data_IF_593548353690
#
_entry.id   IF_593548353690
#
_cell.length_a   1.000
_cell.length_b   1.000
_cell.length_c   1.000
_cell.angle_alpha   90.00
_cell.angle_beta   90.00
_cell.angle_gamma   90.00
#
_symmetry.space_group_name_H-M   'P 1'
#
loop_
_entity.id
_entity.type
_entity.pdbx_description
1 polymer ?
#
# COMPACT_ATOMS: atom_id res chain seq x y z
N UNK A 1 -19.11 -3.72 80.21
CA UNK A 1 -19.26 -2.62 79.11
C UNK A 1 -20.30 -1.92 79.05
N UNK A 2 -20.43 -0.41 78.28
CA UNK A 2 -21.57 0.16 78.10
C UNK A 2 -22.54 -0.18 77.34
N UNK A 3 -24.01 -0.83 77.68
CA UNK A 3 -24.70 0.95 77.17
C UNK A 3 -24.95 1.33 75.59
N UNK A 4 -25.78 1.73 74.64
CA UNK A 4 -27.35 2.16 74.78
C UNK A 4 -28.06 2.09 73.63
N UNK A 5 -29.33 1.68 73.94
CA UNK A 5 -30.72 1.50 73.03
C UNK A 5 -30.45 2.88 71.69
N UNK A 6 -31.34 2.69 70.82
CA UNK A 6 -32.52 4.18 70.40
C UNK A 6 -32.77 3.91 68.91
N UNK A 7 -33.17 3.34 67.86
CA UNK A 7 -34.14 3.84 67.27
C UNK A 7 -34.98 5.11 66.90
N UNK A 8 -35.25 5.09 65.41
CA UNK A 8 -36.48 5.95 64.88
C UNK A 8 -35.76 7.09 64.05
N UNK A 9 -37.25 7.07 63.33
CA UNK A 9 -37.32 8.30 61.94
C UNK A 9 -36.80 8.95 61.41
N UNK A 10 -36.90 8.87 59.52
CA UNK A 10 -38.08 9.26 59.05
C UNK A 10 -38.17 10.16 58.00
N UNK A 11 -38.32 10.11 56.36
CA UNK A 11 -39.16 11.26 55.72
C UNK A 11 -37.80 12.37 55.42
N UNK A 12 -38.03 12.45 54.72
CA UNK A 12 -38.77 13.62 53.18
C UNK A 12 -38.51 13.51 51.79
N UNK A 13 -38.73 13.29 50.64
CA UNK A 13 -38.87 14.11 49.86
C UNK A 13 -38.91 15.85 49.42
N UNK A 14 -37.85 16.28 48.95
CA UNK A 14 -38.28 17.44 48.69
C UNK A 14 -37.61 17.20 47.07
N UNK A 15 -38.54 17.63 45.96
CA UNK A 15 -38.15 18.28 44.97
C UNK A 15 -37.90 20.12 44.33
N UNK A 16 -37.15 20.21 44.15
CA UNK A 16 -36.69 21.90 43.71
C UNK A 16 -36.99 22.00 42.37
N UNK A 17 -38.20 22.88 41.94
CA UNK A 17 -37.83 23.25 40.93
C UNK A 17 -36.77 24.68 40.41
N UNK A 18 -36.20 25.21 39.71
CA UNK A 18 -36.34 26.26 38.67
C UNK A 18 -35.07 27.26 39.96
N UNK A 19 -34.24 27.87 39.84
CA UNK A 19 -33.95 28.96 39.69
C UNK A 19 -32.68 29.14 38.05
N UNK A 20 -32.52 29.55 37.62
CA UNK A 20 -31.44 30.23 36.35
C UNK A 20 -30.09 30.65 36.82
N UNK A 21 -29.11 30.30 36.33
CA UNK A 21 -27.92 31.02 35.91
C UNK A 21 -27.55 29.89 35.05
N UNK A 22 -26.73 30.49 33.55
CA UNK A 22 -25.66 29.99 32.74
C UNK A 22 -24.62 29.44 32.83
N UNK A 23 -24.09 28.39 32.05
CA UNK A 23 -22.84 27.82 32.47
C UNK A 23 -22.62 26.58 33.03
N UNK A 24 -23.18 25.54 32.31
CA UNK A 24 -22.70 24.27 32.35
C UNK A 24 -23.43 23.63 31.20
N UNK A 25 -22.97 23.52 29.71
CA UNK A 25 -23.69 22.53 28.88
C UNK A 25 -22.47 22.97 27.81
N UNK A 26 -21.46 23.51 27.85
CA UNK A 26 -21.01 23.90 26.55
C UNK A 26 -19.66 23.07 25.91
N UNK A 27 -19.45 22.16 26.91
CA UNK A 27 -18.35 21.08 27.05
C UNK A 27 -18.24 19.62 26.67
N UNK A 28 -19.95 19.58 26.72
CA UNK A 28 -20.51 18.03 25.88
C UNK A 28 -20.94 17.87 24.53
N UNK A 29 -21.18 18.92 24.25
CA UNK A 29 -21.36 19.68 22.55
C UNK A 29 -20.34 19.76 21.85
N UNK A 30 -19.40 20.46 22.27
CA UNK A 30 -18.04 20.69 21.71
C UNK A 30 -17.30 19.40 21.45
N UNK A 31 -17.01 18.33 22.26
CA UNK A 31 -16.40 16.91 21.86
C UNK A 31 -17.29 15.76 20.55
N UNK A 32 -18.54 16.49 20.33
CA UNK A 32 -19.18 15.37 19.79
C UNK A 32 -19.10 16.42 17.86
N UNK A 33 -19.13 17.77 17.77
CA UNK A 33 -18.59 18.23 16.84
C UNK A 33 -17.32 18.13 16.00
N UNK A 34 -16.43 18.21 16.98
CA UNK A 34 -15.08 17.87 16.17
C UNK A 34 -14.80 16.24 16.05
N UNK A 35 -15.27 15.39 16.51
CA UNK A 35 -15.38 14.26 15.78
C UNK A 35 -16.12 13.63 14.32
N UNK A 36 -17.24 14.86 13.77
CA UNK A 36 -18.11 14.39 12.76
C UNK A 36 -17.34 15.77 11.60
N UNK A 37 -16.29 16.69 12.33
CA UNK A 37 -15.45 17.24 11.07
C UNK A 37 -14.07 16.53 10.54
N UNK A 38 -13.48 15.54 11.42
CA UNK A 38 -12.48 15.21 11.31
C UNK A 38 -12.62 13.89 10.24
N UNK A 39 -13.94 13.44 10.12
CA UNK A 39 -14.23 12.35 9.02
C UNK A 39 -14.37 13.05 8.00
N UNK A 40 -14.84 13.71 7.82
CA UNK A 40 -15.85 14.33 6.56
C UNK A 40 -14.18 15.16 5.71
N UNK A 41 -13.60 15.44 6.18
CA UNK A 41 -12.58 16.55 5.09
C UNK A 41 -11.37 15.18 5.41
N UNK A 42 -11.07 14.16 5.85
CA UNK A 42 -10.34 13.23 5.81
C UNK A 42 -10.58 12.09 4.48
N UNK A 43 -12.15 11.48 4.96
CA UNK A 43 -12.78 11.17 3.68
C UNK A 43 -12.83 12.11 1.90
N UNK A 44 -12.89 13.24 2.61
CA UNK A 44 -12.64 14.55 0.82
C UNK A 44 -11.31 14.00 0.57
N UNK A 45 -10.50 14.26 1.08
CA UNK A 45 -8.74 14.08 0.93
C UNK A 45 -8.55 12.72 0.19
N UNK A 46 -9.15 11.91 1.05
CA UNK A 46 -9.10 10.43 0.18
C UNK A 46 -9.75 10.12 -1.03
N UNK A 47 -10.59 10.75 -1.24
CA UNK A 47 -11.37 10.65 -2.64
C UNK A 47 -11.10 11.66 -3.56
N UNK A 48 -9.82 12.53 -3.16
CA UNK A 48 -9.32 13.15 -4.37
C UNK A 48 -8.17 12.21 -4.83
N UNK A 49 -7.32 11.57 -4.23
CA UNK A 49 -6.22 10.64 -3.76
C UNK A 49 -6.95 9.59 -5.06
N UNK A 50 -8.25 9.24 -4.95
CA UNK A 50 -9.17 8.02 -5.56
C UNK A 50 -9.09 8.37 -7.23
N UNK A 51 -8.19 9.38 -7.85
CA UNK A 51 -8.32 9.21 -9.60
C UNK A 51 -7.34 7.92 -10.10
N UNK A 52 -7.67 7.43 -10.87
CA UNK A 52 -7.47 6.14 -11.61
C UNK A 52 -6.80 6.37 -13.10
N UNK A 53 -5.43 6.45 -12.98
CA UNK A 53 -5.01 6.60 -14.18
C UNK A 53 -4.23 5.13 -14.62
N UNK A 54 -4.95 4.92 -16.44
CA UNK A 54 -4.54 3.86 -16.83
C UNK A 54 -3.82 4.34 -17.89
N UNK A 55 -2.49 2.71 -17.84
CA UNK A 55 -2.00 3.02 -18.89
C UNK A 55 -0.80 1.94 -19.08
N UNK A 56 0.06 1.88 -19.94
CA UNK A 56 0.79 1.08 -20.42
C UNK A 56 2.54 1.63 -20.93
N UNK A 57 3.41 0.46 -21.02
CA UNK A 57 4.99 -0.15 -21.43
C UNK A 57 4.23 -0.88 -22.29
N UNK A 58 5.37 -0.68 -23.17
CA UNK A 58 6.05 -1.43 -24.28
C UNK A 58 7.44 -1.87 -24.36
N UNK A 59 8.09 -3.39 -23.96
CA UNK A 59 9.17 -3.55 -23.33
C UNK A 59 9.78 -4.87 -24.67
N UNK A 60 10.92 -4.06 -25.00
CA UNK A 60 11.58 -4.59 -26.21
C UNK A 60 12.40 -5.77 -25.62
N UNK A 61 12.09 -7.45 -26.16
CA UNK A 61 12.93 -8.11 -26.07
C UNK A 61 14.74 -7.80 -26.73
N UNK A 62 16.21 -8.39 -26.46
CA UNK A 62 17.01 -8.43 -26.83
C UNK A 62 17.36 -9.31 -27.39
N UNK A 63 17.55 -10.74 -26.80
CA UNK A 63 17.54 -11.74 -26.87
C UNK A 63 16.72 -13.31 -26.58
N UNK A 64 16.78 -14.51 -27.10
CA UNK A 64 16.11 -15.73 -26.46
C UNK A 64 17.27 -16.25 -25.15
N UNK A 65 16.50 -16.90 -24.40
CA UNK A 65 14.98 -17.19 -24.19
C UNK A 65 14.02 -15.69 -23.36
N UNK A 66 12.75 -15.78 -23.83
CA UNK A 66 12.05 -14.71 -23.20
C UNK A 66 11.89 -14.97 -21.52
N UNK A 67 12.27 -16.15 -21.17
CA UNK A 67 11.94 -16.45 -19.52
C UNK A 67 13.32 -15.69 -18.68
N UNK A 68 14.27 -15.42 -19.37
CA UNK A 68 15.11 -14.59 -19.13
C UNK A 68 15.61 -13.18 -18.87
N UNK A 69 15.23 -12.85 -17.73
CA UNK A 69 15.06 -11.95 -16.99
C UNK A 69 16.35 -10.63 -17.55
N UNK A 70 17.49 -10.93 -17.92
CA UNK A 70 18.35 -9.77 -18.60
C UNK A 70 18.19 -9.79 -20.34
N UNK A 71 17.54 -10.13 -21.17
CA UNK A 71 16.80 -10.54 -22.59
C UNK A 71 15.97 -9.35 -22.76
N UNK A 72 15.71 -8.20 -21.75
CA UNK A 72 14.56 -7.34 -21.77
C UNK A 72 14.95 -6.12 -21.87
N UNK A 73 14.79 -5.06 -22.56
CA UNK A 73 15.69 -3.89 -22.42
C UNK A 73 14.63 -3.24 -21.63
N UNK A 74 15.24 -2.42 -20.42
CA UNK A 74 14.63 -1.43 -19.50
C UNK A 74 13.72 -0.71 -19.91
N UNK A 75 12.67 -0.32 -19.51
CA UNK A 75 11.82 0.57 -19.97
C UNK A 75 11.30 1.65 -18.72
N UNK A 76 12.21 2.84 -18.52
CA UNK A 76 11.69 3.83 -17.84
C UNK A 76 10.30 4.16 -18.08
N UNK A 77 9.39 5.00 -16.78
CA UNK A 77 8.29 5.30 -16.88
C UNK A 77 7.38 6.04 -15.33
N UNK A 78 6.68 7.11 -15.25
CA UNK A 78 6.54 8.05 -14.16
C UNK A 78 4.86 7.15 -13.94
N UNK A 79 4.54 6.85 -12.30
CA UNK A 79 3.50 6.86 -11.48
C UNK A 79 3.24 7.51 -10.35
N UNK A 80 2.87 8.91 -10.87
CA UNK A 80 2.24 9.62 -9.88
C UNK A 80 3.73 10.82 -10.06
N UNK A 81 4.84 10.92 -8.14
CA UNK A 81 5.93 11.51 -8.26
C UNK A 81 7.54 10.67 -8.26
N UNK A 82 6.82 9.52 -8.28
CA UNK A 82 8.09 8.28 -8.67
C UNK A 82 8.13 7.51 -10.17
N UNK A 83 9.71 7.46 -10.44
CA UNK A 83 9.89 7.33 -11.33
C UNK A 83 10.07 5.63 -11.30
N UNK A 84 10.08 4.74 -12.20
CA UNK A 84 10.16 3.53 -12.14
C UNK A 84 10.85 3.54 -13.35
N UNK A 85 11.28 1.90 -13.21
CA UNK A 85 11.77 0.97 -14.42
C UNK A 85 10.85 -0.21 -14.56
N UNK A 86 10.36 -0.30 -15.86
CA UNK A 86 10.16 -1.60 -15.76
C UNK A 86 10.80 -2.87 -16.93
N UNK A 87 11.08 -4.36 -16.34
CA UNK A 87 11.99 -4.75 -16.68
C UNK A 87 12.01 -6.43 -16.58
N UNK A 88 12.90 -7.18 -16.67
CA UNK A 88 12.66 -8.43 -16.35
C UNK A 88 12.41 -9.18 -17.52
N UNK A 89 11.49 -10.69 -16.75
CA UNK A 89 10.89 -11.50 -17.68
C UNK A 89 9.48 -10.42 -18.47
N UNK A 90 9.20 -10.87 -20.60
CA UNK A 90 8.67 -9.77 -20.46
C UNK A 90 8.21 -8.48 -20.01
N UNK A 91 9.15 -8.01 -19.59
CA UNK A 91 8.98 -6.79 -19.00
C UNK A 91 8.02 -6.54 -17.83
N UNK A 92 7.85 -7.56 -17.19
CA UNK A 92 6.53 -7.49 -16.12
C UNK A 92 7.42 -7.13 -14.37
N UNK A 93 8.68 -7.09 -14.61
CA UNK A 93 9.24 -6.36 -13.17
C UNK A 93 8.91 -5.17 -12.85
N UNK A 94 9.09 -4.83 -12.05
CA UNK A 94 9.10 -2.98 -11.72
C UNK A 94 9.69 -3.16 -10.59
N UNK A 95 10.86 -1.98 -10.45
CA UNK A 95 11.53 -1.37 -9.18
C UNK A 95 11.47 0.65 -9.17
N UNK A 96 11.57 1.09 -7.99
CA UNK A 96 11.69 2.16 -7.96
C UNK A 96 13.20 2.93 -9.40
N UNK A 97 13.41 3.71 -9.78
CA UNK A 97 14.72 3.99 -10.22
C UNK A 97 16.16 5.23 -9.35
N UNK A 98 17.05 4.23 -9.01
CA UNK A 98 17.90 5.00 -8.31
C UNK A 98 17.69 5.27 -7.28
N UNK A 99 16.70 4.58 -6.44
CA UNK A 99 16.18 5.25 -4.97
C UNK A 99 16.93 6.27 -4.13
N UNK A 100 16.82 7.08 -4.49
CA UNK A 100 17.48 8.82 -4.26
C UNK A 100 16.30 9.47 -3.74
N UNK A 101 15.09 9.18 -3.95
CA UNK A 101 13.74 9.31 -3.61
C UNK A 101 13.29 8.52 -2.50
N UNK A 102 14.49 7.49 -1.80
CA UNK A 102 13.51 6.62 -1.18
C UNK A 102 12.42 6.02 -1.06
N UNK A 103 12.48 5.37 -2.27
CA UNK A 103 11.22 4.25 -2.53
C UNK A 103 11.50 3.71 -2.88
N UNK A 104 10.07 2.71 -2.13
CA UNK A 104 10.37 0.75 -1.60
C UNK A 104 9.20 0.24 -2.29
N UNK A 105 9.21 -0.91 -2.34
CA UNK A 105 7.92 -1.67 -2.78
C UNK A 105 7.00 -2.77 -2.19
N UNK A 106 6.18 -2.98 -2.27
CA UNK A 106 5.25 -4.27 -1.64
C UNK A 106 4.37 -4.83 -2.46
N UNK A 107 3.20 -5.60 -1.76
CA UNK A 107 1.92 -6.22 -2.68
C UNK A 107 1.31 -6.66 -1.54
N UNK A 108 -0.14 -6.36 -2.41
CA UNK A 108 -1.36 -6.17 -1.50
C UNK A 108 -2.23 -7.14 -2.01
N UNK A 109 -3.74 -7.77 -1.40
CA UNK A 109 -4.26 -7.69 -2.02
C UNK A 109 -4.72 -7.44 -3.55
N UNK A 110 -4.79 -7.93 -4.98
CA UNK A 110 -5.66 -7.67 -6.00
C UNK A 110 -6.84 -6.85 -5.56
N UNK A 111 -7.56 -6.99 -4.92
CA UNK A 111 -9.08 -6.63 -4.68
C UNK A 111 -8.86 -5.35 -3.90
N UNK A 112 -7.88 -4.85 -3.11
CA UNK A 112 -7.62 -4.08 -2.66
C UNK A 112 -8.18 -2.21 -3.28
N UNK A 113 -8.72 -1.44 -3.34
CA UNK A 113 -8.81 -0.48 -3.88
C UNK A 113 -8.44 0.51 -3.30
N UNK A 114 -8.25 2.11 -4.02
CA UNK A 114 -8.53 3.05 -2.95
C UNK A 114 -9.13 3.47 -1.75
N UNK A 115 -8.73 3.66 -0.72
CA UNK A 115 -9.44 3.54 0.56
C UNK A 115 -8.52 4.59 1.41
N UNK A 116 -8.87 4.84 2.85
CA UNK A 116 -7.98 5.68 3.82
C UNK A 116 -6.78 4.66 3.84
N UNK A 117 -5.70 4.82 3.37
CA UNK A 117 -3.97 4.30 3.51
C UNK A 117 -4.01 3.68 4.94
N UNK A 118 -4.58 4.22 6.15
CA UNK A 118 -4.31 4.37 7.50
C UNK A 118 -5.11 2.69 7.62
N UNK A 119 -6.30 2.56 7.12
CA UNK A 119 -6.75 1.03 7.55
C UNK A 119 -6.49 -0.25 6.72
N UNK A 120 -5.38 0.26 5.55
CA UNK A 120 -5.08 -1.18 5.11
C UNK A 120 -3.62 -1.28 4.95
N UNK A 121 -2.70 -0.10 5.43
CA UNK A 121 -0.98 -0.24 4.67
C UNK A 121 -0.82 -1.06 5.44
N UNK A 122 -1.33 -2.01 6.91
CA UNK A 122 -0.67 -2.88 7.77
C UNK A 122 -0.08 -4.02 6.86
N UNK A 123 -1.40 -4.41 5.79
CA UNK A 123 -1.60 -5.57 5.03
C UNK A 123 -0.75 -5.65 3.87
N UNK A 124 0.06 -4.59 3.43
CA UNK A 124 1.39 -4.57 2.63
C UNK A 124 2.58 -5.62 3.34
N UNK A 125 2.57 -6.32 2.34
CA UNK A 125 4.20 -7.39 1.95
C UNK A 125 5.37 -6.39 1.83
N UNK A 126 5.87 -6.51 2.86
CA UNK A 126 7.03 -5.30 2.07
C UNK A 126 8.12 -6.57 1.40
N UNK A 127 8.60 -5.90 -0.02
CA UNK A 127 9.44 -6.78 -0.45
C UNK A 127 10.77 -6.94 -0.22
N UNK A 128 11.65 -5.75 0.65
CA UNK A 128 13.14 -6.03 1.31
C UNK A 128 12.74 -6.39 2.21
N UNK A 129 11.80 -7.14 3.25
CA UNK A 129 11.80 -8.01 4.12
C UNK A 129 12.24 -9.39 4.21
N UNK A 130 12.79 -9.57 5.47
CA UNK A 130 13.55 -11.38 5.16
C UNK A 130 12.40 -12.31 5.21
N UNK A 131 12.99 -12.71 3.84
CA UNK A 131 11.94 -14.01 3.33
C UNK A 131 11.58 -13.41 2.09
N UNK A 132 11.29 -12.52 1.95
CA UNK A 132 10.75 -11.56 0.40
C UNK A 132 11.54 -11.16 -0.46
N UNK A 133 12.81 -11.37 -0.14
CA UNK A 133 14.00 -11.32 -1.13
C UNK A 133 15.02 -12.03 -1.74
N UNK A 134 14.69 -12.26 -3.05
CA UNK A 134 14.82 -13.66 -3.67
C UNK A 134 16.66 -13.86 -3.89
N UNK A 135 16.93 -14.05 -4.70
CA UNK A 135 18.50 -14.68 -5.10
C UNK A 135 18.71 -13.98 -6.62
N UNK A 136 17.14 -13.58 -7.39
CA UNK A 136 17.37 -12.88 -8.64
C UNK A 136 16.50 -11.81 -9.12
N UNK A 137 16.62 -10.50 -9.80
CA UNK A 137 17.55 -10.28 -10.28
C UNK A 137 19.21 -9.81 -9.33
N UNK A 138 20.17 -9.53 -10.10
CA UNK A 138 21.41 -9.78 -9.68
C UNK A 138 21.22 -8.53 -8.27
N UNK A 139 20.53 -7.72 -8.52
CA UNK A 139 20.13 -6.74 -7.57
C UNK A 139 18.66 -6.52 -7.16
N UNK A 140 18.45 -7.95 -5.98
CA UNK A 140 17.11 -8.06 -6.13
C UNK A 140 16.03 -7.55 -5.59
N UNK A 141 17.01 -6.73 -4.29
CA UNK A 141 16.15 -5.20 -3.90
C UNK A 141 15.03 -5.16 -4.95
N UNK A 142 13.98 -4.13 -3.72
CA UNK A 142 12.78 -2.94 -4.32
C UNK A 142 12.33 -3.48 -5.69
N UNK A 143 12.34 -5.11 -6.14
CA UNK A 143 12.27 -5.19 -7.37
C UNK A 143 10.69 -6.09 -7.16
N UNK A 144 9.68 -6.07 -7.95
CA UNK A 144 8.42 -6.54 -7.78
C UNK A 144 8.27 -7.19 -9.27
N UNK A 145 8.49 -8.47 -9.26
CA UNK A 145 7.88 -9.35 -10.59
C UNK A 145 7.30 -10.67 -10.47
N UNK A 146 7.91 -11.61 -11.24
CA UNK A 146 7.25 -13.01 -10.72
C UNK A 146 7.59 -13.24 -9.12
N UNK A 147 6.34 -14.19 -8.79
CA UNK A 147 6.28 -14.74 -7.59
C UNK A 147 6.72 -16.03 -7.23
N UNK A 148 8.02 -15.98 -6.53
CA UNK A 148 8.44 -16.96 -6.36
C UNK A 148 9.95 -17.94 -7.13
N UNK A 149 9.91 -18.90 -7.24
CA UNK A 149 10.80 -19.48 -8.58
C UNK A 149 10.55 -19.85 -9.99
N UNK A 150 11.06 -19.29 -10.62
CA UNK A 150 10.82 -19.89 -12.02
C UNK A 150 12.03 -20.28 -12.50
N UNK A 151 12.62 -21.38 -13.28
CA UNK A 151 13.90 -21.77 -14.42
C UNK A 151 15.00 -21.63 -13.82
N UNK A 152 14.62 -21.98 -12.67
CA UNK A 152 15.91 -22.04 -11.25
C UNK A 152 16.23 -20.82 -10.72
N UNK A 153 15.71 -19.56 -11.13
CA UNK A 153 15.91 -18.56 -10.50
C UNK A 153 15.09 -18.25 -9.69
N UNK A 154 15.27 -17.55 -8.29
CA UNK A 154 14.33 -17.32 -7.25
C UNK A 154 13.97 -15.64 -7.13
N UNK A 155 12.69 -15.04 -7.53
CA UNK A 155 12.66 -13.85 -7.72
C UNK A 155 11.99 -13.15 -6.00
N UNK A 156 11.31 -14.26 -4.77
CA UNK A 156 11.15 -14.24 -4.17
C UNK A 156 9.50 -13.51 -4.18
N UNK A 157 9.01 -12.44 -3.52
CA UNK A 157 8.28 -11.79 -3.44
C UNK A 157 7.86 -11.04 -4.77
N UNK A 158 6.52 -11.38 -5.29
CA UNK A 158 6.82 -10.64 -6.76
C UNK A 158 4.94 -10.95 -6.70
N UNK A 159 4.12 -10.21 -7.60
CA UNK A 159 2.76 -9.67 -7.68
C UNK A 159 1.81 -10.50 -9.03
N UNK A 160 3.04 -11.39 -9.73
CA UNK A 160 2.32 -12.20 -10.50
C UNK A 160 2.86 -13.74 -11.12
N UNK A 161 2.11 -14.27 -11.63
CA UNK A 161 3.04 -15.87 -11.90
C UNK A 161 2.79 -16.07 -13.36
N UNK A 162 3.90 -17.24 -13.37
CA UNK A 162 4.04 -17.01 -15.32
C UNK A 162 3.50 -18.40 -15.73
N UNK A 163 2.95 -19.13 -16.38
CA UNK A 163 3.20 -20.56 -16.98
C UNK A 163 3.79 -20.89 -18.08
N UNK A 164 4.80 -21.18 -17.72
CA UNK A 164 5.91 -21.85 -18.62
C UNK A 164 5.56 -22.30 -20.47
N UNK A 165 4.82 -22.98 -20.19
CA UNK A 165 3.91 -24.01 -21.14
C UNK A 165 3.20 -23.15 -21.95
N UNK A 166 2.07 -22.69 -21.26
CA UNK A 166 1.01 -21.93 -21.70
C UNK A 166 1.43 -20.24 -22.47
N UNK A 167 2.64 -20.10 -21.79
CA UNK A 167 3.31 -18.46 -21.69
C UNK A 167 2.27 -17.55 -21.24
N UNK A 168 1.31 -18.16 -20.32
CA UNK A 168 0.83 -17.15 -19.55
C UNK A 168 0.66 -16.09 -18.55
N UNK A 169 0.72 -14.66 -18.36
CA UNK A 169 1.23 -14.10 -17.12
C UNK A 169 0.17 -13.62 -16.57
N UNK A 170 -0.09 -14.15 -15.03
CA UNK A 170 -1.04 -13.39 -14.07
C UNK A 170 -0.74 -12.61 -13.33
N UNK A 171 -1.65 -11.54 -13.20
CA UNK A 171 -1.24 -10.83 -11.69
C UNK A 171 -2.13 -11.37 -10.90
N UNK A 172 -1.74 -11.49 -9.61
CA UNK A 172 -2.63 -12.06 -8.45
C UNK A 172 -2.54 -11.20 -6.89
N UNK A 173 -1.78 -9.96 -7.21
CA UNK A 173 -1.66 -8.77 -6.37
C UNK A 173 -1.62 -7.98 -7.03
N UNK A 174 -1.24 -6.63 -6.09
CA UNK A 174 -1.33 -5.32 -6.55
C UNK A 174 0.03 -4.87 -6.10
N UNK A 175 0.48 -3.85 -6.52
CA UNK A 175 1.81 -3.39 -6.26
C UNK A 175 1.43 -2.56 -5.49
N UNK A 176 2.78 -1.63 -4.10
CA UNK A 176 2.55 -0.51 -3.90
C UNK A 176 3.39 -0.31 -3.56
N UNK A 177 4.00 1.05 -3.77
CA UNK A 177 4.88 1.75 -3.94
C UNK A 177 5.13 3.23 -2.98
N UNK A 178 5.99 3.06 -2.16
CA UNK A 178 5.74 4.65 -1.56
C UNK A 178 7.49 4.89 -0.75
N UNK A 179 7.52 6.18 -0.49
CA UNK A 179 8.29 6.97 0.02
C UNK A 179 7.84 6.92 1.57
N UNK A 180 9.52 6.67 1.57
CA UNK A 180 9.39 6.87 3.39
C UNK A 180 10.92 7.58 3.57
N UNK A 181 10.87 8.82 4.88
CA UNK A 181 12.33 9.42 5.05
C UNK A 181 13.38 8.05 5.85
N UNK A 182 12.62 7.57 6.06
CA UNK A 182 13.21 5.93 7.05
C UNK A 182 13.76 5.10 5.76
N UNK A 183 14.98 4.90 6.02
CA UNK A 183 16.37 3.57 5.32
C UNK A 183 17.33 4.82 4.59
N UNK A 184 17.54 3.95 4.09
CA UNK A 184 19.29 4.83 3.95
C UNK A 184 19.57 4.08 2.40
N UNK A 185 19.33 3.71 1.79
CA UNK A 185 19.71 2.82 0.20
C UNK A 185 18.47 1.80 -0.01
N UNK A 186 18.70 1.15 -1.19
CA UNK A 186 17.50 0.10 -2.04
C UNK A 186 17.23 -1.24 -1.19
N UNK A 187 17.86 -1.57 -0.38
CA UNK A 187 18.14 -2.76 0.13
C UNK A 187 17.52 -2.65 2.07
N UNK A 188 16.71 -1.34 2.08
CA UNK A 188 16.73 -1.44 3.46
C UNK A 188 15.13 -1.36 4.10
N UNK A 189 14.44 -2.22 4.81
CA UNK A 189 13.93 -2.54 4.76
C UNK A 189 12.88 -1.52 5.74
N UNK A 190 11.45 -0.78 5.29
CA UNK A 190 10.73 0.12 5.92
C UNK A 190 9.42 -0.20 6.07
N UNK A 191 9.02 0.73 6.64
CA UNK A 191 7.22 0.12 7.19
C UNK A 191 6.54 1.21 6.25
N UNK A 192 5.78 0.82 5.74
CA UNK A 192 4.70 1.72 4.82
C UNK A 192 3.70 2.14 5.57
N UNK A 193 3.83 2.15 7.29
CA UNK A 193 3.00 3.14 8.06
C UNK A 193 3.55 4.35 8.13
N UNK A 194 5.24 4.57 7.79
CA UNK A 194 5.73 5.58 7.54
C UNK A 194 5.72 6.29 6.33
N UNK A 195 4.77 6.38 5.47
CA UNK A 195 4.89 6.48 3.96
C UNK A 195 4.11 7.64 4.20
N UNK A 196 5.12 8.94 3.44
CA UNK A 196 5.20 10.15 3.38
C UNK A 196 3.86 10.27 2.12
N UNK A 197 3.92 9.55 0.95
CA UNK A 197 3.42 9.70 -0.31
C UNK A 197 3.33 8.03 -0.65
N UNK A 198 2.15 7.10 -1.18
CA UNK A 198 2.22 6.24 -2.01
C UNK A 198 1.34 5.89 -2.97
N UNK A 199 1.55 5.05 -3.73
CA UNK A 199 0.99 4.15 -4.96
C UNK A 199 0.38 3.43 -4.89
N UNK A 200 -0.94 2.79 -5.57
CA UNK A 200 -1.22 1.65 -5.51
C UNK A 200 -1.75 1.41 -6.90
N UNK A 201 -0.64 0.88 -7.51
CA UNK A 201 -0.37 0.02 -9.05
C UNK A 201 -1.17 -1.33 -9.22
N UNK A 202 -1.81 -1.56 -10.17
CA UNK A 202 -2.93 -2.78 -10.49
C UNK A 202 -2.64 -3.15 -12.01
N UNK A 203 -1.38 -4.29 -12.01
CA UNK A 203 -1.08 -4.62 -13.52
C UNK A 203 -2.43 -5.50 -14.18
N UNK A 204 -3.13 -5.44 -15.08
CA UNK A 204 -4.69 -5.76 -15.57
C UNK A 204 -3.93 -6.44 -16.49
N UNK A 205 -2.97 -6.44 -17.32
CA UNK A 205 -2.24 -7.27 -18.15
C UNK A 205 -0.97 -7.41 -18.47
N UNK A 206 0.11 -8.29 -18.87
CA UNK A 206 0.92 -9.05 -19.40
C UNK A 206 0.41 -9.56 -20.65
N UNK A 207 1.09 -8.87 -21.74
CA UNK A 207 0.99 -9.43 -23.33
C UNK A 207 2.10 -10.18 -23.81
N UNK A 208 3.12 -11.46 -23.59
CA UNK A 208 3.90 -11.74 -23.97
C UNK A 208 4.04 -11.93 -25.71
N UNK A 209 4.68 -11.56 -26.20
CA UNK A 209 5.22 -11.43 -27.40
C UNK A 209 6.31 -11.58 -28.20
N UNK A 210 6.98 -11.96 -29.15
CA UNK A 210 8.07 -13.09 -29.57
C UNK A 210 9.05 -11.92 -29.58
N UNK A 211 8.48 -10.54 -29.79
CA UNK A 211 10.07 -9.02 -29.61
C UNK A 211 9.67 -8.14 -28.65
N UNK A 212 8.43 -8.10 -28.77
CA UNK A 212 8.02 -7.32 -27.48
C UNK A 212 6.96 -7.83 -26.77
N UNK A 213 6.59 -6.78 -25.87
CA UNK A 213 5.85 -7.01 -24.56
C UNK A 213 4.80 -5.90 -24.07
N UNK A 214 3.96 -5.80 -23.84
CA UNK A 214 3.01 -5.04 -23.56
C UNK A 214 2.34 -5.05 -22.19
N UNK A 215 2.74 -4.29 -20.99
CA UNK A 215 2.08 -4.37 -19.72
C UNK A 215 1.16 -3.10 -19.37
N UNK A 216 0.07 -3.73 -19.55
CA UNK A 216 -1.11 -2.36 -19.28
C UNK A 216 -1.25 -2.59 -17.43
N UNK A 217 -1.25 -1.21 -16.70
CA UNK A 217 -1.53 -1.13 -15.73
C UNK A 217 -2.28 0.50 -15.27
N UNK A 218 -3.27 0.42 -13.95
CA UNK A 218 -4.20 0.88 -13.66
C UNK A 218 -2.77 1.87 -12.66
N UNK A 219 -3.05 3.01 -11.92
CA UNK A 219 -2.06 3.68 -10.61
C UNK A 219 -3.21 4.40 -10.17
N UNK A 220 -2.90 4.73 -8.97
CA UNK A 220 -3.87 5.66 -7.76
C UNK A 220 -3.20 6.23 -6.84
N UNK A 221 -3.12 7.09 -6.47
CA UNK A 221 -2.08 7.50 -5.19
C UNK A 221 -3.05 7.52 -3.78
N UNK A 222 -2.42 7.25 -3.33
CA UNK A 222 -3.06 6.34 -1.90
C UNK A 222 -2.65 6.98 -0.54
N UNK A 223 -1.51 7.93 -0.87
CA UNK A 223 -1.04 8.49 0.27
C UNK A 223 -0.81 10.08 -0.06
#
# INVERSE_FOLDING_TARGET
>A
MKKIILSILAVAAITFTSCSTDEQNAETQAVAKEQSQGTNLTKKSALALCTVTSTSVTVNRTAAPSSTYTNWTPVAAAIGGVNVQWEGIYGGSIRPVGNTGKWYVGTVNLNQTCDDWDSWNANIVVKNASGNVGTSPADPYNVLGYNGTISGANYGLGYYSYNILTHVMTPAKAIVIWRTNSGTNSQSVTSPASALEAYLVKVTSITPGSSNSTVNYNWTQVK
#
